data_IF_499959509531
#
_entry.id   IF_499959509531
#
_cell.length_a   1.000
_cell.length_b   1.000
_cell.length_c   1.000
_cell.angle_alpha   90.00
_cell.angle_beta   90.00
_cell.angle_gamma   90.00
#
_symmetry.space_group_name_H-M   'P 1'
#
loop_
_entity.id
_entity.type
_entity.pdbx_description
1 polymer ?
#
# COMPACT_ATOMS: atom_id res chain seq x y z
N UNK A 1 7.45 7.13 23.72
CA UNK A 1 5.99 6.47 22.93
C UNK A 1 5.64 5.58 23.88
N UNK A 2 4.49 5.35 24.15
CA UNK A 2 3.79 4.64 24.63
C UNK A 2 3.12 3.68 23.54
N UNK A 3 2.82 2.41 23.30
CA UNK A 3 2.48 1.32 22.18
C UNK A 3 1.03 1.91 21.87
N UNK A 4 0.72 2.72 22.82
CA UNK A 4 -1.14 3.00 22.68
C UNK A 4 -0.95 4.31 21.98
N UNK A 5 -0.13 4.80 21.81
CA UNK A 5 0.35 6.04 20.66
C UNK A 5 0.98 5.51 19.12
N UNK A 6 1.07 4.11 18.91
CA UNK A 6 1.10 3.53 17.31
C UNK A 6 -0.10 4.12 16.73
N UNK A 7 -0.01 4.28 15.40
CA UNK A 7 -1.14 4.47 14.37
C UNK A 7 -0.97 3.77 13.84
N UNK A 8 -1.69 3.61 12.71
CA UNK A 8 -1.65 2.41 11.68
C UNK A 8 -2.37 3.72 10.53
N UNK A 9 -0.76 3.42 9.39
CA UNK A 9 -1.18 4.22 8.35
C UNK A 9 -0.79 3.36 6.88
N UNK A 10 -2.28 3.63 6.24
CA UNK A 10 -2.06 2.73 5.17
C UNK A 10 -2.44 3.42 3.84
N UNK A 11 -0.90 3.65 3.30
CA UNK A 11 -0.98 4.45 1.96
C UNK A 11 -1.04 3.13 1.03
N UNK A 12 -2.86 3.69 0.18
CA UNK A 12 -3.30 2.59 -0.70
C UNK A 12 -3.27 3.72 -2.04
N UNK A 13 -4.22 3.50 -3.01
CA UNK A 13 -4.23 4.16 -4.21
C UNK A 13 -3.60 2.81 -5.46
N UNK A 14 -2.14 1.84 -4.77
CA UNK A 14 -2.30 0.91 -5.89
C UNK A 14 -2.90 -0.19 -6.21
N UNK A 15 -4.29 0.34 -6.72
CA UNK A 15 -5.58 -0.32 -6.50
C UNK A 15 -6.40 0.29 -5.33
N UNK A 16 -7.35 1.14 -5.69
CA UNK A 16 -8.24 1.74 -4.75
C UNK A 16 -9.04 0.59 -3.58
N UNK A 17 -9.66 -0.23 -4.80
CA UNK A 17 -10.39 -1.29 -3.72
C UNK A 17 -9.92 -2.11 -2.71
N UNK A 18 -8.19 -2.46 -2.70
CA UNK A 18 -7.35 -3.22 -1.93
C UNK A 18 -7.26 -2.50 -0.79
N UNK A 19 -6.74 -0.93 -0.73
CA UNK A 19 -6.88 -0.12 0.31
C UNK A 19 -8.12 -0.04 1.10
N UNK A 20 -9.27 -0.15 0.59
CA UNK A 20 -10.06 -0.18 1.25
C UNK A 20 -10.76 -1.42 2.17
N UNK A 21 -10.49 -2.82 1.37
CA UNK A 21 -10.37 -4.29 1.91
C UNK A 21 -9.35 -4.38 2.90
N UNK A 22 -8.17 -3.81 3.36
CA UNK A 22 -7.31 -3.90 4.23
C UNK A 22 -8.13 -2.93 5.32
N UNK A 23 -8.46 -2.01 5.08
CA UNK A 23 -9.04 -1.17 6.09
C UNK A 23 -10.46 -2.07 7.04
N UNK A 24 -11.00 -2.40 5.70
CA UNK A 24 -12.26 -3.46 6.27
C UNK A 24 -12.03 -4.39 7.05
N UNK A 25 -10.65 -5.26 6.56
CA UNK A 25 -10.30 -6.27 7.55
C UNK A 25 -9.56 -5.58 8.65
N UNK A 26 -9.06 -4.70 8.89
CA UNK A 26 -8.32 -4.32 9.59
C UNK A 26 -9.61 -3.60 11.04
N UNK A 27 -10.62 -3.34 10.80
CA UNK A 27 -11.69 -3.33 11.47
C UNK A 27 -11.93 -4.54 11.88
N UNK A 28 -12.62 -5.79 10.75
CA UNK A 28 -12.73 -7.12 11.29
C UNK A 28 -12.04 -7.96 12.10
N UNK A 29 -11.10 -7.85 12.02
CA UNK A 29 -9.93 -8.39 12.69
C UNK A 29 -9.76 -7.48 14.16
N UNK A 30 -9.94 -6.58 14.32
CA UNK A 30 -9.47 -6.16 15.94
C UNK A 30 -10.44 -6.22 16.65
N UNK A 31 -9.85 -6.99 18.02
CA UNK A 31 -10.92 -7.44 18.82
C UNK A 31 -10.90 -6.40 19.84
N UNK A 32 -12.41 -5.77 19.66
CA UNK A 32 -13.19 -4.80 20.05
C UNK A 32 -14.31 -4.81 20.90
N UNK A 33 -14.08 -4.15 21.94
CA UNK A 33 -15.56 -4.30 22.74
C UNK A 33 -16.35 -3.10 22.41
N UNK A 34 -15.94 -2.19 22.08
CA UNK A 34 -16.48 -0.47 22.05
C UNK A 34 -15.40 -0.11 21.05
N UNK A 35 -16.26 1.52 20.43
CA UNK A 35 -16.09 1.96 19.09
C UNK A 35 -13.98 2.30 19.62
N UNK A 36 -13.96 2.92 20.70
CA UNK A 36 -12.61 3.24 21.42
C UNK A 36 -11.69 2.15 21.30
N UNK A 37 -12.30 1.00 21.73
CA UNK A 37 -11.06 0.17 21.62
C UNK A 37 -9.83 -0.49 19.54
N UNK A 38 -11.10 0.42 18.87
CA UNK A 38 -10.08 -0.15 17.40
C UNK A 38 -8.94 0.90 17.74
N UNK A 39 -7.86 0.42 16.92
CA UNK A 39 -6.90 0.76 16.24
C UNK A 39 -6.69 1.98 15.59
N UNK A 40 -6.12 3.37 16.22
CA UNK A 40 -6.01 4.53 15.25
C UNK A 40 -5.80 4.36 13.62
N UNK A 41 -6.69 4.72 13.27
CA UNK A 41 -5.98 4.23 11.43
C UNK A 41 -6.29 5.42 10.75
N UNK A 42 -5.37 5.51 9.63
CA UNK A 42 -5.23 6.54 8.68
C UNK A 42 -5.72 5.52 7.16
N UNK A 43 -6.33 6.05 6.19
CA UNK A 43 -5.96 5.40 4.71
C UNK A 43 -5.96 6.65 4.12
N UNK A 44 -4.59 6.87 3.25
CA UNK A 44 -4.88 7.86 2.42
C UNK A 44 -4.95 6.88 0.87
N UNK A 45 -5.80 7.54 0.19
CA UNK A 45 -5.98 6.57 -1.37
C UNK A 45 -5.49 7.77 -2.31
N UNK A 46 -4.01 7.44 -3.37
CA UNK A 46 -3.96 9.06 -3.86
C UNK A 46 -3.64 8.28 -5.41
N UNK A 47 -4.58 7.09 -5.88
CA UNK A 47 -3.65 6.31 -6.79
C UNK A 47 -3.52 6.90 -8.32
N UNK A 48 -3.63 8.44 -8.13
CA UNK A 48 -3.30 9.39 -9.20
C UNK A 48 -1.57 9.21 -9.32
N UNK A 49 -1.01 9.48 -8.15
CA UNK A 49 0.26 9.82 -7.69
C UNK A 49 0.93 8.46 -7.38
N UNK A 50 0.48 7.60 -7.84
CA UNK A 50 0.89 6.18 -7.61
C UNK A 50 1.07 5.32 -9.20
N UNK A 51 2.04 4.97 -9.61
CA UNK A 51 2.34 4.38 -10.97
C UNK A 51 2.30 3.24 -10.80
N UNK A 52 1.78 2.46 -12.28
CA UNK A 52 1.77 1.09 -12.26
C UNK A 52 2.95 0.61 -12.18
N UNK A 53 3.04 -0.41 -11.17
CA UNK A 53 4.30 -1.24 -10.42
C UNK A 53 4.97 -2.18 -11.62
N UNK A 54 3.42 -2.74 -12.48
CA UNK A 54 3.80 -3.91 -13.15
C UNK A 54 4.29 -3.49 -14.49
N UNK A 55 4.18 -2.51 -15.16
CA UNK A 55 4.93 -1.18 -15.96
C UNK A 55 5.92 -1.04 -15.50
N UNK A 56 6.13 -0.45 -14.31
CA UNK A 56 7.66 0.01 -14.59
C UNK A 56 8.86 -0.72 -13.94
N UNK A 57 8.30 -1.81 -13.15
CA UNK A 57 9.44 -2.51 -13.38
C UNK A 57 9.19 -3.68 -15.03
N UNK A 58 8.30 -3.93 -15.48
CA UNK A 58 8.71 -4.26 -17.07
C UNK A 58 9.35 -3.22 -17.63
N UNK A 59 9.04 -2.15 -18.21
CA UNK A 59 9.98 -1.73 -18.53
C UNK A 59 11.39 -1.55 -18.47
N UNK A 60 11.81 -1.58 -16.89
CA UNK A 60 13.14 -1.65 -16.78
C UNK A 60 13.07 -2.85 -16.70
N UNK A 61 13.14 -3.52 -16.69
CA UNK A 61 13.73 -4.89 -17.13
C UNK A 61 14.15 -4.93 -18.69
N UNK A 62 13.19 -4.69 -19.58
CA UNK A 62 13.42 -4.21 -21.04
C UNK A 62 14.76 -3.58 -21.04
N UNK A 63 14.71 -2.36 -20.51
CA UNK A 63 16.13 -1.49 -21.09
C UNK A 63 17.10 -2.23 -20.37
N UNK A 64 17.44 -2.93 -19.06
CA UNK A 64 18.38 -3.68 -18.75
C UNK A 64 18.81 -4.59 -20.00
N UNK A 65 17.78 -5.23 -20.73
CA UNK A 65 17.90 -6.14 -21.66
C UNK A 65 19.15 -5.74 -22.97
N UNK A 66 17.85 -4.59 -23.23
CA UNK A 66 18.34 -3.82 -24.52
C UNK A 66 20.21 -3.26 -23.87
N UNK A 67 20.55 -3.14 -23.25
CA UNK A 67 21.50 -2.96 -22.80
C UNK A 67 22.97 -3.72 -23.01
N UNK A 68 22.45 -5.05 -22.62
CA UNK A 68 23.45 -6.40 -22.82
C UNK A 68 23.44 -6.35 -24.08
N UNK A 69 22.44 -6.61 -24.90
CA UNK A 69 22.78 -6.62 -26.11
C UNK A 69 23.25 -5.38 -27.30
N UNK A 70 23.15 -4.37 -26.48
CA UNK A 70 24.26 -3.39 -27.10
C UNK A 70 25.55 -3.31 -26.86
N UNK A 71 26.19 -4.14 -26.20
CA UNK A 71 27.56 -3.83 -25.77
C UNK A 71 28.35 -5.08 -26.17
N UNK A 72 27.92 -5.77 -27.09
CA UNK A 72 28.37 -7.08 -28.19
C UNK A 72 27.94 -6.45 -29.59
#
# INVERSE_FOLDING_TARGET
>A
MSQRDAKIGIVGGAGPYAGLDLAQKLLQQTKAKSDQDYLPTLLISTPELIEDRTIFYWERLQKILHMQFTVI
#
